data_IF_377867607527
#
_entry.id   IF_377867607527
#
_cell.length_a   1.000
_cell.length_b   1.000
_cell.length_c   1.000
_cell.angle_alpha   90.00
_cell.angle_beta   90.00
_cell.angle_gamma   90.00
#
_symmetry.space_group_name_H-M   'P 1'
#
loop_
_entity.id
_entity.type
_entity.pdbx_description
1 polymer ?
#
# COMPACT_ATOMS: atom_id res chain seq x y z
N UNK A 1 -8.61 9.85 25.54
CA UNK A 1 -7.74 8.99 24.50
C UNK A 1 -8.77 8.35 23.97
N UNK A 2 -8.46 8.71 22.18
CA UNK A 2 -9.32 7.68 21.39
C UNK A 2 -8.63 6.58 20.75
N UNK A 3 -9.30 5.58 20.97
CA UNK A 3 -8.48 4.52 20.27
C UNK A 3 -8.84 3.71 19.25
N UNK A 4 -7.94 3.58 18.59
CA UNK A 4 -7.81 3.18 17.18
C UNK A 4 -7.31 1.86 16.75
N UNK A 5 -8.04 0.33 16.38
CA UNK A 5 -9.47 0.92 16.66
C UNK A 5 -9.79 0.33 18.10
N UNK A 6 -11.17 0.61 18.04
CA UNK A 6 -12.02 1.42 19.61
C UNK A 6 -12.12 0.18 20.35
N UNK A 7 -11.98 -0.75 20.30
CA UNK A 7 -12.13 -2.43 21.01
C UNK A 7 -10.75 -2.28 22.17
N UNK A 8 -9.65 -1.93 22.24
CA UNK A 8 -8.56 -1.54 22.53
C UNK A 8 -8.91 -0.84 24.06
N UNK A 9 -9.62 -0.11 23.79
CA UNK A 9 -10.27 1.05 24.71
C UNK A 9 -9.90 0.08 25.94
N UNK A 10 -11.49 -0.50 25.77
CA UNK A 10 -12.12 -2.06 26.79
C UNK A 10 -10.72 -2.65 27.73
N UNK A 11 -9.46 -3.01 27.00
CA UNK A 11 -8.26 -3.81 27.11
C UNK A 11 -7.78 -2.73 27.99
N UNK A 12 -7.43 -1.53 27.56
CA UNK A 12 -7.14 -0.59 29.01
C UNK A 12 -7.44 0.15 29.84
N UNK A 13 -8.77 0.32 30.04
CA UNK A 13 -9.70 0.16 31.64
C UNK A 13 -9.51 -0.81 32.42
N UNK A 14 -10.13 -1.81 31.61
CA UNK A 14 -10.42 -3.47 32.60
C UNK A 14 -8.95 -3.58 32.96
N UNK A 15 -7.45 -3.71 32.49
CA UNK A 15 -6.22 -4.07 33.03
C UNK A 15 -5.99 -2.71 34.20
N UNK A 16 -6.58 -1.75 34.07
CA UNK A 16 -6.65 -0.38 35.14
C UNK A 16 -7.41 -0.46 36.44
N UNK A 17 -8.51 -1.34 36.28
CA UNK A 17 -9.35 -1.23 37.10
C UNK A 17 -8.56 -2.31 38.30
N UNK A 18 -8.10 -3.32 37.90
CA UNK A 18 -7.27 -4.65 38.39
C UNK A 18 -6.09 -4.24 38.69
N UNK A 19 -5.44 -3.11 38.59
CA UNK A 19 -3.69 -2.49 39.12
C UNK A 19 -3.37 -2.95 40.19
N UNK A 20 -2.22 -3.50 40.47
CA UNK A 20 -1.50 -3.48 41.65
C UNK A 20 -0.10 -2.57 41.85
N UNK A 21 0.23 -2.51 43.00
CA UNK A 21 1.29 -1.34 42.91
C UNK A 21 2.34 -2.05 42.45
N UNK A 22 3.16 -0.43 41.69
CA UNK A 22 4.10 -1.75 40.65
C UNK A 22 5.62 -1.43 41.31
N UNK A 23 6.10 -2.49 41.39
CA UNK A 23 7.62 -2.42 42.11
C UNK A 23 8.47 -1.78 40.82
N UNK A 24 8.92 -0.77 41.32
CA UNK A 24 9.90 -0.02 40.17
C UNK A 24 11.46 -0.41 40.33
N UNK A 25 11.78 -0.91 41.51
CA UNK A 25 13.07 -1.31 41.48
C UNK A 25 13.83 -2.44 40.99
N UNK A 26 14.78 -2.75 40.88
CA UNK A 26 15.24 -3.96 40.12
C UNK A 26 17.12 -3.87 39.88
N UNK A 27 17.55 -5.28 39.94
CA UNK A 27 18.77 -5.53 40.98
C UNK A 27 19.44 -5.78 39.38
N UNK A 28 19.50 -5.00 38.73
CA UNK A 28 20.21 -5.05 37.54
C UNK A 28 21.06 -4.02 37.29
N UNK A 29 21.96 -4.39 36.12
CA UNK A 29 23.56 -3.44 36.14
C UNK A 29 23.09 -2.18 35.06
N UNK A 30 21.98 -2.41 34.16
CA UNK A 30 21.63 -1.64 32.90
C UNK A 30 20.32 -0.75 33.71
N UNK A 31 20.15 0.50 33.89
CA UNK A 31 19.15 1.47 34.37
C UNK A 31 19.23 2.85 35.06
N UNK A 32 18.70 3.54 35.51
CA UNK A 32 18.18 4.73 36.05
C UNK A 32 18.92 4.02 37.36
N UNK A 33 20.02 4.11 38.62
CA UNK A 33 20.01 3.90 39.62
C UNK A 33 19.25 4.90 40.20
N UNK A 34 18.41 4.27 41.36
CA UNK A 34 17.46 5.05 42.05
C UNK A 34 18.46 6.38 42.87
N UNK A 35 17.49 7.08 43.30
CA UNK A 35 18.11 8.65 44.24
C UNK A 35 18.15 8.25 45.46
N UNK A 36 18.04 6.98 45.85
CA UNK A 36 17.77 6.64 47.75
C UNK A 36 19.45 6.40 48.42
N UNK A 37 19.54 6.87 49.38
CA UNK A 37 20.84 6.72 50.07
C UNK A 37 20.23 6.41 51.79
N UNK A 38 21.32 5.46 51.89
CA UNK A 38 21.21 4.38 53.03
C UNK A 38 22.59 4.89 54.39
N UNK A 39 21.90 5.53 55.12
CA UNK A 39 22.77 5.66 56.46
C UNK A 39 23.03 4.93 57.10
N UNK A 40 24.43 4.18 58.03
CA UNK A 40 24.92 3.22 58.85
C UNK A 40 23.63 2.80 59.98
N UNK A 41 23.24 3.53 60.49
CA UNK A 41 21.87 3.95 61.22
C UNK A 41 20.82 3.48 61.15
N UNK A 42 20.52 2.89 59.89
CA UNK A 42 19.22 2.50 58.97
C UNK A 42 18.63 3.76 58.18
N UNK A 43 18.81 5.12 58.39
CA UNK A 43 18.19 5.81 57.52
C UNK A 43 17.93 5.98 56.10
N UNK A 44 16.82 6.37 55.88
CA UNK A 44 17.02 6.69 54.53
C UNK A 44 16.56 7.71 54.16
N UNK A 45 17.56 8.56 52.64
CA UNK A 45 17.03 9.64 52.34
C UNK A 45 17.31 9.07 50.69
N UNK A 46 16.20 10.15 50.19
CA UNK A 46 16.06 10.01 48.96
C UNK A 46 16.39 11.43 48.13
N UNK A 47 16.98 11.82 47.36
CA UNK A 47 17.84 12.95 47.18
C UNK A 47 17.84 13.22 45.64
N UNK A 48 17.85 14.08 44.33
CA UNK A 48 18.35 14.13 43.10
C UNK A 48 20.24 13.69 43.13
N UNK A 49 20.26 15.06 43.66
CA UNK A 49 22.09 15.28 44.43
C UNK A 49 22.48 14.35 45.73
N UNK A 50 23.57 13.65 45.27
CA UNK A 50 24.18 13.31 46.15
C UNK A 50 24.29 13.91 47.74
N UNK A 51 23.62 13.61 49.31
CA UNK A 51 23.41 14.42 49.95
C UNK A 51 24.84 14.24 50.54
N UNK A 52 25.61 15.43 51.29
CA UNK A 52 26.23 15.44 52.23
C UNK A 52 26.98 14.79 53.47
N UNK A 53 25.82 14.56 53.98
CA UNK A 53 25.66 14.07 55.73
C UNK A 53 23.91 13.68 55.64
N UNK A 54 24.08 12.86 56.69
CA UNK A 54 22.37 12.20 57.01
C UNK A 54 21.76 13.24 57.79
N UNK A 55 21.00 13.57 57.25
CA UNK A 55 20.08 14.66 58.25
C UNK A 55 19.51 14.61 59.44
N UNK A 56 19.35 13.19 59.62
CA UNK A 56 19.24 12.57 61.42
C UNK A 56 20.34 12.75 62.25
N UNK A 57 21.66 11.89 62.10
CA UNK A 57 22.70 11.75 62.81
C UNK A 57 23.83 12.54 62.59
N UNK A 58 23.81 13.19 61.35
CA UNK A 58 25.48 14.31 60.64
C UNK A 58 26.50 13.32 60.44
N UNK A 59 26.03 12.01 60.10
CA UNK A 59 27.13 11.09 59.38
C UNK A 59 27.16 11.11 58.30
N UNK A 60 28.60 11.37 57.55
CA UNK A 60 28.72 11.49 56.39
C UNK A 60 28.99 10.38 55.83
N UNK A 61 28.57 9.32 55.96
CA UNK A 61 28.70 7.84 55.52
C UNK A 61 26.94 7.41 55.11
N UNK A 62 26.85 7.62 53.96
CA UNK A 62 25.98 7.73 52.78
C UNK A 62 26.25 6.63 51.73
N UNK A 63 25.21 5.30 51.68
CA UNK A 63 25.49 4.43 50.56
C UNK A 63 24.33 4.65 49.71
N UNK A 64 24.63 4.96 48.22
CA UNK A 64 23.17 5.12 47.55
C UNK A 64 23.10 3.26 47.72
N UNK A 65 21.43 3.41 47.04
CA UNK A 65 21.07 1.80 46.96
C UNK A 65 21.40 2.07 45.56
N UNK A 66 21.96 0.37 45.78
CA UNK A 66 22.88 -0.17 44.54
C UNK A 66 21.18 -0.90 43.23
N UNK A 67 19.91 -0.81 43.34
CA UNK A 67 18.79 -1.44 42.30
C UNK A 67 19.18 0.47 41.20
N UNK A 68 18.48 -0.06 40.23
CA UNK A 68 18.34 0.30 39.07
C UNK A 68 17.03 1.00 38.96
N UNK A 69 16.16 1.52 38.12
CA UNK A 69 14.68 1.99 38.15
C UNK A 69 14.12 0.48 36.81
N UNK A 70 13.00 0.40 36.85
CA UNK A 70 12.44 -0.44 36.19
C UNK A 70 12.74 0.13 34.87
N UNK A 71 12.86 -0.25 33.42
CA UNK A 71 12.88 0.07 32.30
C UNK A 71 11.38 0.81 31.89
N UNK A 72 10.37 0.08 32.11
CA UNK A 72 9.22 0.37 31.78
C UNK A 72 9.13 2.28 32.71
N UNK A 73 10.22 2.50 33.95
CA UNK A 73 9.86 4.01 34.16
C UNK A 73 10.24 5.00 33.95
N UNK A 74 11.23 4.47 33.07
CA UNK A 74 11.90 5.67 32.11
C UNK A 74 10.82 5.70 30.86
N UNK A 75 10.40 4.79 30.22
CA UNK A 75 9.72 4.61 28.69
C UNK A 75 8.44 5.12 29.10
N UNK A 76 7.52 5.11 30.32
CA UNK A 76 6.76 6.10 30.60
C UNK A 76 6.58 7.47 30.66
N UNK A 77 7.79 7.97 30.87
CA UNK A 77 8.14 9.51 31.03
C UNK A 77 8.51 10.03 29.40
N UNK A 78 8.60 9.17 28.60
CA UNK A 78 8.61 9.84 27.07
C UNK A 78 8.21 10.82 26.66
N UNK A 79 6.38 10.78 26.74
CA UNK A 79 5.86 12.23 25.73
C UNK A 79 6.12 13.51 26.33
N UNK A 80 6.92 13.83 27.31
CA UNK A 80 7.32 14.68 27.79
C UNK A 80 8.67 14.90 28.44
N UNK A 81 9.44 13.84 29.07
CA UNK A 81 10.81 13.95 29.11
C UNK A 81 11.62 14.16 27.54
N UNK A 82 11.33 13.48 26.46
CA UNK A 82 11.67 14.09 25.42
C UNK A 82 11.82 15.51 25.13
N UNK A 83 11.15 16.16 25.44
CA UNK A 83 10.51 17.29 24.80
C UNK A 83 11.53 18.28 26.41
N UNK A 84 11.78 17.62 27.36
CA UNK A 84 12.69 18.93 28.14
C UNK A 84 12.15 18.88 29.11
N UNK A 85 11.84 18.18 29.62
CA UNK A 85 10.80 17.67 31.02
C UNK A 85 12.01 16.90 31.72
N UNK A 86 12.21 17.80 33.32
CA UNK A 86 11.54 18.48 34.53
C UNK A 86 11.49 20.21 33.85
N UNK A 87 11.92 20.67 33.42
CA UNK A 87 12.17 22.11 32.97
C UNK A 87 11.10 22.04 31.97
N UNK A 88 10.77 23.63 31.91
CA UNK A 88 9.62 24.65 30.77
C UNK A 88 10.39 24.74 29.89
N UNK A 89 10.47 23.94 28.81
CA UNK A 89 10.81 24.05 27.53
C UNK A 89 10.12 24.74 26.37
N UNK A 90 10.35 25.44 25.82
CA UNK A 90 9.75 25.68 24.86
C UNK A 90 8.74 24.56 23.77
N UNK A 91 9.63 23.84 23.36
CA UNK A 91 9.52 22.45 22.98
C UNK A 91 8.29 21.13 23.52
N UNK A 92 8.83 21.68 25.03
CA UNK A 92 7.33 21.14 25.84
C UNK A 92 6.05 21.96 25.69
N UNK A 93 6.26 22.75 25.64
CA UNK A 93 4.95 23.72 25.76
C UNK A 93 4.05 24.08 24.14
N UNK A 94 4.98 23.80 22.87
CA UNK A 94 4.64 23.66 21.21
C UNK A 94 4.08 21.99 21.28
N UNK A 95 4.57 21.30 22.21
CA UNK A 95 4.25 19.70 21.28
C UNK A 95 3.77 18.61 22.41
N UNK A 96 3.45 19.06 23.72
CA UNK A 96 2.90 18.63 24.62
C UNK A 96 1.15 19.12 24.70
N UNK A 97 0.31 18.30 24.98
CA UNK A 97 0.44 17.09 24.53
C UNK A 97 0.58 16.87 22.86
N UNK A 98 1.00 15.27 22.65
CA UNK A 98 1.11 15.15 21.67
C UNK A 98 0.01 15.11 20.69
N UNK A 99 0.12 14.43 19.61
CA UNK A 99 -1.95 14.34 18.46
C UNK A 99 -1.65 12.80 18.73
N UNK A 100 -0.14 11.91 18.35
CA UNK A 100 -0.75 10.02 18.00
C UNK A 100 0.25 9.05 18.41
N UNK A 101 -0.07 8.39 19.20
CA UNK A 101 0.64 7.26 19.83
C UNK A 101 0.16 6.03 18.68
N UNK A 102 1.34 5.77 17.88
CA UNK A 102 1.12 4.63 16.98
C UNK A 102 2.09 3.39 17.87
N UNK A 103 1.42 2.72 18.30
CA UNK A 103 2.36 0.89 18.78
C UNK A 103 1.51 -0.50 18.69
N UNK A 104 2.34 -1.54 19.05
CA UNK A 104 1.88 -2.68 19.06
C UNK A 104 0.44 -2.81 20.34
N UNK A 105 -0.38 -3.83 20.08
CA UNK A 105 -1.34 -4.16 21.40
C UNK A 105 -0.74 -4.82 22.70
N UNK A 106 1.18 -5.44 22.09
CA UNK A 106 1.64 -6.12 23.13
C UNK A 106 2.24 -5.40 24.67
N UNK A 107 2.28 -3.85 24.14
CA UNK A 107 2.59 -3.57 25.20
C UNK A 107 1.83 -1.94 25.76
N UNK A 108 0.37 -1.96 25.29
CA UNK A 108 -0.81 -1.45 25.97
C UNK A 108 -0.35 -1.24 27.38
N UNK A 109 -0.09 -2.23 27.92
CA UNK A 109 -0.20 -2.08 29.36
C UNK A 109 1.11 -1.94 30.62
N UNK A 110 2.06 -2.15 29.57
CA UNK A 110 3.25 -1.70 29.83
C UNK A 110 4.19 -0.71 29.53
N UNK A 111 3.38 0.31 28.44
CA UNK A 111 4.03 1.21 27.77
C UNK A 111 2.81 2.33 27.83
N UNK A 112 1.20 2.37 26.86
CA UNK A 112 0.76 3.25 26.68
C UNK A 112 -0.20 3.32 27.97
N UNK A 113 -0.22 2.78 29.08
CA UNK A 113 -1.07 3.01 30.22
C UNK A 113 -0.22 3.90 30.89
N UNK A 114 1.02 3.21 31.02
CA UNK A 114 2.54 4.04 32.02
C UNK A 114 2.29 5.27 31.28
N UNK A 115 2.26 5.82 30.41
CA UNK A 115 2.32 6.85 29.80
C UNK A 115 1.23 7.49 29.86
N UNK A 116 0.32 7.49 30.19
CA UNK A 116 -1.49 7.82 30.37
C UNK A 116 -1.26 8.46 31.75
N UNK A 117 -0.67 7.23 32.76
CA UNK A 117 -0.56 7.48 34.25
C UNK A 117 0.36 8.68 34.19
N UNK A 118 1.37 8.64 33.95
CA UNK A 118 2.51 9.81 34.04
C UNK A 118 2.08 11.55 33.67
N UNK A 119 1.80 10.92 32.46
CA UNK A 119 1.36 12.24 31.76
C UNK A 119 0.28 13.17 32.72
N UNK A 120 -1.01 11.96 33.34
CA UNK A 120 -2.47 12.67 34.33
C UNK A 120 -1.53 13.37 35.43
N UNK A 121 -0.93 12.70 36.19
CA UNK A 121 0.33 12.56 37.16
C UNK A 121 1.53 14.35 37.95
N UNK A 122 2.13 13.91 36.36
CA UNK A 122 3.06 14.91 36.42
C UNK A 122 2.68 16.18 35.27
N UNK A 123 2.10 16.14 34.40
CA UNK A 123 1.82 17.31 33.80
C UNK A 123 -0.02 17.40 33.75
N UNK A 124 -0.77 17.10 34.41
CA UNK A 124 -2.06 17.43 34.49
C UNK A 124 -3.06 16.81 33.26
N UNK A 125 -2.45 16.39 32.62
CA UNK A 125 -3.46 16.26 30.99
C UNK A 125 -3.04 15.08 30.42
N UNK A 126 -3.69 14.14 29.54
CA UNK A 126 -3.62 12.85 28.40
C UNK A 126 -2.19 13.28 27.92
N UNK A 127 -1.24 12.50 27.67
CA UNK A 127 0.14 12.83 26.76
C UNK A 127 -0.40 12.83 25.09
N UNK A 128 -1.01 12.18 25.19
CA UNK A 128 -1.51 11.97 22.96
C UNK A 128 -3.29 11.81 22.85
N UNK A 129 -3.77 12.47 22.09
CA UNK A 129 -5.35 12.34 21.68
C UNK A 129 -5.23 10.99 21.65
N UNK A 130 -4.66 10.48 20.48
CA UNK A 130 -5.37 9.22 19.78
C UNK A 130 -3.87 7.91 19.80
N UNK A 131 -4.76 7.35 20.30
CA UNK A 131 -3.70 6.19 20.08
C UNK A 131 -4.56 4.69 18.63
N UNK A 132 -3.10 4.78 17.95
CA UNK A 132 -3.02 3.78 17.11
C UNK A 132 -2.44 2.67 17.32
N UNK A 133 -3.04 1.14 17.45
CA UNK A 133 -2.79 0.15 17.27
C UNK A 133 -2.69 -0.46 16.23
N UNK A 134 -1.25 -0.84 15.89
CA UNK A 134 -1.31 -1.65 14.12
C UNK A 134 -1.07 -3.04 14.73
N UNK A 135 -1.38 -3.99 13.80
CA UNK A 135 -1.46 -5.25 13.94
C UNK A 135 0.07 -5.73 13.95
N UNK A 136 0.19 -7.04 14.05
CA UNK A 136 1.66 -7.51 13.87
C UNK A 136 1.78 -8.46 13.05
N UNK A 137 3.07 -8.44 12.26
CA UNK A 137 3.70 -8.98 11.62
C UNK A 137 4.37 -10.93 11.90
N UNK A 138 3.50 -11.74 11.25
CA UNK A 138 3.70 -13.29 11.90
C UNK A 138 4.70 -13.60 10.72
N UNK A 139 5.52 -14.59 10.82
CA UNK A 139 6.42 -15.50 9.90
C UNK A 139 5.06 -16.10 8.59
N UNK A 140 5.67 -16.42 8.00
CA UNK A 140 4.92 -16.81 6.44
C UNK A 140 4.02 -18.39 6.83
N UNK A 141 4.73 -19.22 7.66
CA UNK A 141 3.88 -20.13 8.85
C UNK A 141 2.98 -19.74 9.62
N UNK A 142 2.92 -18.52 10.00
CA UNK A 142 2.17 -17.95 11.25
C UNK A 142 2.97 -17.78 12.45
N UNK A 143 3.91 -18.39 12.76
CA UNK A 143 4.67 -17.84 14.19
C UNK A 143 4.92 -16.58 14.07
N UNK A 144 5.73 -16.62 15.84
CA UNK A 144 5.81 -15.03 15.70
C UNK A 144 6.83 -14.53 15.27
N UNK A 145 7.31 -13.47 14.58
CA UNK A 145 8.54 -13.33 13.88
C UNK A 145 9.87 -12.84 15.28
N UNK A 146 10.68 -13.59 15.18
CA UNK A 146 11.94 -13.50 16.27
C UNK A 146 13.26 -13.74 16.23
N UNK A 147 14.08 -13.04 15.91
CA UNK A 147 15.81 -12.79 15.64
C UNK A 147 15.85 -14.34 16.70
N UNK A 148 15.36 -14.28 17.98
CA UNK A 148 15.60 -15.45 18.95
C UNK A 148 15.26 -17.07 18.27
N UNK A 149 13.85 -17.36 17.09
CA UNK A 149 13.51 -18.22 16.83
C UNK A 149 13.78 -18.72 15.72
N UNK A 150 14.96 -17.48 14.73
CA UNK A 150 15.32 -17.17 13.43
C UNK A 150 14.06 -17.07 12.05
N UNK A 151 13.14 -16.76 12.95
CA UNK A 151 11.86 -16.87 12.17
C UNK A 151 12.04 -15.25 11.29
N UNK A 152 12.94 -14.56 11.86
CA UNK A 152 12.82 -12.83 11.54
C UNK A 152 13.03 -12.37 10.20
N UNK A 153 11.79 -11.76 9.63
CA UNK A 153 12.63 -11.26 8.27
C UNK A 153 13.34 -9.91 8.32
N UNK A 154 14.80 -9.66 8.04
CA UNK A 154 15.93 -8.43 8.20
C UNK A 154 14.87 -8.11 6.83
N UNK A 155 14.93 -6.02 7.24
CA UNK A 155 13.81 -5.57 6.58
C UNK A 155 15.20 -5.09 5.45
N UNK A 156 16.03 -4.94 6.11
CA UNK A 156 17.55 -4.29 5.01
C UNK A 156 17.36 -5.59 3.70
N UNK A 157 17.12 -6.73 4.07
CA UNK A 157 17.41 -7.27 2.97
C UNK A 157 16.43 -7.20 1.78
N UNK A 158 15.20 -7.10 2.25
CA UNK A 158 13.85 -6.71 1.77
C UNK A 158 14.32 -5.19 0.62
N UNK A 159 14.31 -4.26 1.80
CA UNK A 159 14.83 -2.87 0.83
C UNK A 159 16.14 -3.25 0.11
N UNK A 160 17.08 -3.84 0.22
CA UNK A 160 18.28 -4.05 -0.47
C UNK A 160 17.42 -4.58 -2.14
N UNK A 161 16.92 -5.96 -1.89
CA UNK A 161 16.07 -6.97 -2.97
C UNK A 161 14.73 -6.00 -3.85
N UNK A 162 14.23 -5.42 -3.22
CA UNK A 162 13.01 -4.44 -3.82
C UNK A 162 12.53 -3.26 -3.68
N UNK A 163 13.40 -2.64 -2.47
CA UNK A 163 13.36 -0.82 -2.84
C UNK A 163 12.62 -0.44 -1.21
N UNK A 164 13.27 0.46 -0.75
CA UNK A 164 12.60 1.11 0.59
C UNK A 164 11.22 0.79 0.00
N UNK A 165 10.49 1.88 -0.74
CA UNK A 165 9.02 2.14 -1.01
C UNK A 165 8.28 1.17 -1.12
N UNK A 166 8.65 -0.01 -1.49
CA UNK A 166 8.23 -1.42 -2.23
C UNK A 166 7.49 -2.08 -0.80
N UNK A 167 8.69 -1.95 0.29
CA UNK A 167 8.48 -2.52 1.64
C UNK A 167 7.65 -1.54 2.61
N UNK A 168 7.58 -0.10 2.02
CA UNK A 168 7.06 0.83 2.89
C UNK A 168 5.29 0.72 2.39
N UNK A 169 5.10 0.76 1.41
CA UNK A 169 3.59 0.57 0.82
C UNK A 169 3.01 -1.11 0.74
N UNK A 170 3.88 -1.96 1.05
CA UNK A 170 3.39 -2.88 1.32
C UNK A 170 2.89 -2.87 3.40
N UNK A 171 3.69 -2.38 3.61
CA UNK A 171 3.72 -2.27 5.71
C UNK A 171 2.35 -1.35 5.54
N UNK A 172 1.97 -0.21 4.86
CA UNK A 172 0.70 0.41 4.94
C UNK A 172 -0.40 -0.32 4.83
N UNK A 173 -0.15 -0.86 3.36
CA UNK A 173 -0.95 -1.81 3.50
C UNK A 173 -1.98 -2.94 3.78
N UNK A 174 -1.04 -3.20 5.03
CA UNK A 174 -1.34 -3.97 6.02
C UNK A 174 -1.38 -3.68 7.71
N UNK A 175 -1.04 -2.66 7.95
CA UNK A 175 -0.67 -1.69 9.07
C UNK A 175 -2.06 -1.78 10.12
N UNK A 176 -3.19 -1.67 9.74
CA UNK A 176 -4.39 -1.40 10.22
C UNK A 176 -5.17 -2.79 10.00
N UNK A 177 -4.90 -3.87 9.67
CA UNK A 177 -5.64 -5.10 9.81
C UNK A 177 -6.35 -5.54 10.75
N UNK A 178 -7.29 -6.02 10.95
CA UNK A 178 -8.49 -6.21 12.43
C UNK A 178 -7.51 -7.56 12.76
N UNK A 179 -7.10 -8.69 11.83
CA UNK A 179 -5.96 -9.67 12.42
C UNK A 179 -4.55 -9.34 12.14
N UNK A 180 -3.86 -10.05 12.70
CA UNK A 180 -2.15 -9.71 12.50
C UNK A 180 -2.26 -10.94 11.00
N UNK A 181 -1.17 -9.92 10.79
CA UNK A 181 -0.64 -10.72 8.93
C UNK A 181 0.35 -11.45 8.79
N UNK A 182 0.11 -12.86 8.10
CA UNK A 182 1.21 -13.15 7.75
C UNK A 182 2.42 -12.57 6.66
N UNK A 183 3.88 -12.37 6.73
CA UNK A 183 4.36 -12.31 6.10
C UNK A 183 4.64 -12.83 4.37
N UNK A 184 4.33 -12.31 3.51
CA UNK A 184 3.92 -12.59 2.33
C UNK A 184 5.38 -11.49 1.51
N UNK A 185 5.63 -12.08 0.87
CA UNK A 185 7.15 -11.77 0.10
C UNK A 185 7.02 -11.06 -1.12
N UNK A 186 5.84 -12.17 -1.72
CA UNK A 186 5.57 -11.88 -3.05
C UNK A 186 4.54 -10.53 -3.45
N UNK A 187 3.80 -9.77 -2.41
CA UNK A 187 2.95 -8.68 -1.97
C UNK A 187 3.93 -7.44 -2.29
N UNK A 188 5.60 -7.86 -1.09
CA UNK A 188 6.23 -6.42 -1.16
C UNK A 188 7.01 -6.73 -2.99
N UNK A 189 7.25 -7.35 -3.72
CA UNK A 189 7.97 -7.30 -5.23
C UNK A 189 6.39 -7.30 -5.94
N UNK A 190 5.51 -7.27 -5.52
CA UNK A 190 4.19 -6.50 -6.17
C UNK A 190 4.28 -5.14 -6.59
N UNK A 191 5.07 -4.48 -5.27
CA UNK A 191 4.61 -2.55 -5.21
C UNK A 191 6.49 -2.21 -5.79
N UNK A 192 7.59 -3.39 -5.82
CA UNK A 192 8.30 -3.02 -6.77
C UNK A 192 8.39 -2.68 -7.62
N UNK A 193 6.99 -3.75 -9.04
CA UNK A 193 6.59 -3.50 -10.10
C UNK A 193 5.70 -2.42 -10.23
N UNK A 194 5.30 -2.32 -9.27
CA UNK A 194 4.60 -0.67 -8.87
C UNK A 194 5.31 0.42 -9.34
N UNK A 195 6.69 0.35 -8.55
CA UNK A 195 7.54 1.53 -9.09
C UNK A 195 7.53 1.64 -10.22
N UNK A 196 8.30 0.39 -10.65
CA UNK A 196 8.67 0.63 -12.22
C UNK A 196 7.41 0.81 -12.94
N UNK A 197 5.80 0.54 -13.09
CA UNK A 197 5.01 1.20 -13.57
C UNK A 197 4.84 2.43 -13.65
N UNK A 198 5.43 3.44 -12.22
CA UNK A 198 4.68 4.81 -12.35
C UNK A 198 6.17 5.02 -12.32
N UNK A 199 7.17 5.04 -12.70
CA UNK A 199 8.34 5.38 -13.70
C UNK A 199 7.84 5.14 -15.27
N UNK A 200 7.78 4.23 -15.88
CA UNK A 200 6.93 4.06 -17.31
C UNK A 200 6.16 5.09 -17.70
N UNK A 201 4.96 5.25 -16.54
CA UNK A 201 3.51 6.30 -16.95
C UNK A 201 4.50 7.46 -16.81
N UNK A 202 5.41 7.91 -15.62
CA UNK A 202 5.68 9.45 -16.02
C UNK A 202 6.62 9.97 -17.03
N UNK A 203 7.41 8.17 -17.39
CA UNK A 203 8.87 8.97 -18.67
C UNK A 203 7.63 8.69 -20.13
N UNK A 204 6.37 8.23 -19.98
CA UNK A 204 5.39 8.40 -21.41
C UNK A 204 5.22 9.85 -21.55
N UNK A 205 4.47 10.53 -20.50
CA UNK A 205 4.17 11.84 -20.42
C UNK A 205 5.25 13.11 -20.37
N UNK A 206 6.31 12.61 -19.79
CA UNK A 206 7.18 13.51 -20.35
C UNK A 206 8.24 13.53 -21.79
N UNK A 207 8.01 12.46 -22.37
CA UNK A 207 8.33 12.31 -23.67
C UNK A 207 7.55 12.74 -24.89
N UNK A 208 6.29 12.98 -24.62
CA UNK A 208 5.69 13.69 -25.74
C UNK A 208 5.84 15.13 -26.37
N UNK A 209 6.02 14.96 -27.28
CA UNK A 209 6.19 15.91 -28.09
C UNK A 209 5.03 17.43 -27.89
N UNK A 210 5.61 18.45 -27.27
CA UNK A 210 4.80 19.67 -27.10
C UNK A 210 5.59 19.66 -25.51
N UNK A 211 6.66 20.85 -25.52
CA UNK A 211 7.73 21.82 -24.60
C UNK A 211 6.29 22.81 -23.99
N UNK A 212 6.40 22.26 -22.25
CA UNK A 212 5.75 23.21 -21.56
C UNK A 212 5.86 24.44 -21.07
N UNK A 213 5.40 25.49 -21.36
CA UNK A 213 5.10 26.43 -20.42
C UNK A 213 4.03 25.98 -18.96
N UNK A 214 5.05 25.81 -17.53
CA UNK A 214 4.85 25.32 -16.27
C UNK A 214 3.22 26.25 -15.85
N UNK A 215 2.10 26.18 -16.45
CA UNK A 215 1.32 26.41 -15.72
C UNK A 215 0.98 25.60 -14.42
N UNK A 216 0.33 26.38 -13.31
CA UNK A 216 0.39 25.97 -11.98
C UNK A 216 -0.80 24.25 -12.27
N UNK A 217 -1.61 23.54 -11.98
CA UNK A 217 -2.14 22.36 -11.66
C UNK A 217 -3.58 23.28 -11.50
N UNK A 218 -3.93 24.85 -11.07
CA UNK A 218 -4.85 25.19 -10.50
C UNK A 218 -5.85 25.46 -12.34
N UNK A 219 -4.80 25.93 -13.15
CA UNK A 219 -5.52 26.26 -14.40
C UNK A 219 -6.23 25.83 -15.80
N UNK A 220 -6.23 24.27 -15.15
CA UNK A 220 -7.18 23.40 -16.29
C UNK A 220 -8.28 23.71 -16.41
N UNK A 221 -9.06 24.68 -17.14
CA UNK A 221 -10.40 24.83 -17.99
C UNK A 221 -10.49 24.44 -19.38
N UNK A 222 -11.86 24.04 -19.37
CA UNK A 222 -12.63 23.17 -20.29
C UNK A 222 -12.01 21.96 -21.08
N UNK A 223 -12.82 20.74 -20.60
CA UNK A 223 -12.44 19.45 -21.17
C UNK A 223 -13.44 19.06 -21.77
N UNK A 224 -13.13 19.34 -23.02
CA UNK A 224 -14.05 18.94 -23.93
C UNK A 224 -13.71 16.84 -24.50
N UNK A 225 -12.96 16.52 -24.22
CA UNK A 225 -12.68 15.17 -24.05
C UNK A 225 -13.19 14.19 -22.99
N UNK A 226 -13.92 13.17 -23.30
CA UNK A 226 -14.71 12.36 -22.37
C UNK A 226 -13.50 11.39 -21.35
N UNK A 227 -12.60 11.10 -22.06
CA UNK A 227 -11.22 10.35 -21.52
C UNK A 227 -10.58 11.30 -20.09
N UNK A 228 -10.56 12.72 -20.52
CA UNK A 228 -9.80 13.51 -19.59
C UNK A 228 -10.96 14.10 -18.37
N UNK A 229 -11.95 14.55 -18.77
CA UNK A 229 -13.13 14.51 -18.04
C UNK A 229 -13.28 13.57 -16.99
N UNK A 230 -13.12 12.08 -17.27
CA UNK A 230 -13.35 10.89 -16.39
C UNK A 230 -12.17 10.59 -15.49
N UNK A 231 -11.02 11.04 -16.15
CA UNK A 231 -9.50 11.21 -15.29
C UNK A 231 -9.62 11.57 -13.88
N UNK A 232 -9.57 12.71 -14.76
CA UNK A 232 -10.16 14.10 -13.02
C UNK A 232 -10.88 13.89 -12.27
N UNK A 233 -12.31 13.52 -12.72
CA UNK A 233 -13.45 12.76 -11.48
C UNK A 233 -12.76 11.65 -10.87
N UNK A 234 -12.12 10.64 -11.49
CA UNK A 234 -11.53 9.44 -10.72
C UNK A 234 -10.38 9.89 -9.54
N UNK A 235 -9.92 10.71 -10.42
CA UNK A 235 -8.54 11.27 -9.51
C UNK A 235 -8.95 12.17 -8.23
N UNK A 236 -10.04 12.74 -8.19
CA UNK A 236 -10.81 13.59 -7.01
C UNK A 236 -11.06 12.95 -6.34
N UNK A 237 -12.05 11.35 -6.95
CA UNK A 237 -12.51 10.22 -5.67
C UNK A 237 -10.99 9.79 -5.25
N UNK A 238 -10.19 9.57 -5.72
CA UNK A 238 -8.60 9.27 -5.38
C UNK A 238 -8.47 10.19 -3.92
N UNK A 239 -8.29 11.16 -4.32
CA UNK A 239 -7.57 12.03 -3.52
C UNK A 239 -8.69 11.94 -1.66
N UNK A 240 -9.88 12.14 -2.07
CA UNK A 240 -10.58 11.90 -1.43
C UNK A 240 -10.51 11.10 -0.22
N UNK A 241 -10.22 9.39 -0.72
CA UNK A 241 -10.57 8.18 -0.10
C UNK A 241 -9.13 8.06 0.50
N UNK A 242 -8.18 8.61 -0.07
CA UNK A 242 -6.56 8.86 0.12
C UNK A 242 -6.83 9.54 1.63
N UNK A 243 -7.42 10.75 1.51
CA UNK A 243 -6.95 11.92 2.41
C UNK A 243 -8.44 10.95 3.68
N UNK A 244 -9.63 10.30 3.53
CA UNK A 244 -9.97 9.79 5.24
C UNK A 244 -9.51 8.85 5.17
N UNK A 245 -8.58 7.91 4.65
CA UNK A 245 -7.92 7.00 4.97
C UNK A 245 -7.23 7.46 6.09
N UNK A 246 -6.04 8.51 5.81
CA UNK A 246 -5.00 8.92 6.33
C UNK A 246 -5.96 9.52 7.57
N UNK A 247 -6.55 10.35 7.79
CA UNK A 247 -7.32 10.89 9.00
C UNK A 247 -8.11 10.09 9.93
N UNK A 248 -8.47 8.82 8.43
CA UNK A 248 -9.51 7.98 9.84
C UNK A 248 -8.36 6.60 10.34
N UNK A 249 -6.78 6.76 10.14
CA UNK A 249 -5.95 5.71 10.54
C UNK A 249 -6.51 4.17 9.73
N UNK A 250 -6.88 4.57 8.45
CA UNK A 250 -7.36 3.40 7.72
C UNK A 250 -6.17 2.81 6.48
N UNK A 251 -4.74 3.42 6.96
CA UNK A 251 -3.79 3.45 6.15
C UNK A 251 -3.62 2.24 4.63
N UNK A 252 -4.36 1.19 4.83
CA UNK A 252 -4.57 0.04 3.87
C UNK A 252 -5.14 0.83 2.71
N UNK A 253 -6.35 1.49 2.95
CA UNK A 253 -7.52 1.71 2.20
C UNK A 253 -6.72 3.02 1.34
N UNK A 254 -6.09 3.94 1.41
CA UNK A 254 -5.40 5.21 1.09
C UNK A 254 -4.31 4.63 0.46
N UNK A 255 -3.36 3.70 0.67
CA UNK A 255 -2.73 3.11 -0.17
C UNK A 255 -3.14 2.08 -1.72
N UNK A 256 -4.62 1.70 -1.11
CA UNK A 256 -5.08 0.95 -2.09
C UNK A 256 -5.88 1.97 -3.14
N UNK A 257 -6.51 3.26 -2.71
CA UNK A 257 -7.03 4.06 -3.25
C UNK A 257 -6.15 4.69 -4.51
N UNK A 258 -4.83 4.46 -3.97
CA UNK A 258 -3.85 5.12 -4.78
C UNK A 258 -3.20 4.50 -5.61
N UNK A 259 -2.89 3.17 -5.59
CA UNK A 259 -2.91 2.18 -6.07
C UNK A 259 -3.72 1.97 -6.99
N UNK A 260 -4.97 1.73 -6.34
CA UNK A 260 -6.19 1.67 -7.82
C UNK A 260 -6.41 2.67 -9.29
N UNK A 261 -6.23 4.42 -8.48
CA UNK A 261 -6.06 4.92 -9.00
C UNK A 261 -4.85 5.19 -9.98
N UNK A 262 -3.87 5.14 -9.87
CA UNK A 262 -2.50 4.97 -10.51
C UNK A 262 -2.54 4.21 -11.65
N UNK A 263 -2.72 2.59 -11.07
CA UNK A 263 -2.40 1.35 -12.17
C UNK A 263 -3.21 1.20 -12.83
N UNK A 264 -4.91 0.85 -12.01
CA UNK A 264 -6.08 0.75 -12.79
C UNK A 264 -6.89 1.37 -13.57
N UNK A 265 -6.89 2.65 -13.60
CA UNK A 265 -7.51 3.76 -13.75
C UNK A 265 -6.49 5.01 -15.05
N UNK A 266 -5.86 5.22 -14.16
CA UNK A 266 -4.73 6.11 -15.02
C UNK A 266 -3.82 5.34 -15.68
N UNK A 267 -3.18 4.40 -15.65
CA UNK A 267 -2.09 3.40 -16.39
C UNK A 267 -2.63 2.97 -17.72
N UNK A 268 -3.67 1.63 -16.80
CA UNK A 268 -4.35 0.90 -18.03
C UNK A 268 -5.20 1.25 -19.14
N UNK A 269 -6.32 2.64 -18.44
CA UNK A 269 -7.06 2.95 -19.10
C UNK A 269 -6.61 4.34 -19.44
N UNK A 270 -6.85 5.33 -19.04
CA UNK A 270 -6.19 7.00 -19.54
C UNK A 270 -5.20 7.42 -20.36
N UNK A 271 -3.91 6.50 -19.71
CA UNK A 271 -2.85 7.01 -20.94
C UNK A 271 -2.77 6.02 -22.25
N UNK A 272 -3.27 4.76 -22.36
CA UNK A 272 -3.82 4.05 -23.36
C UNK A 272 -5.06 4.88 -24.05
N UNK A 273 -5.72 5.51 -23.39
CA UNK A 273 -7.08 6.40 -24.43
C UNK A 273 -6.48 7.34 -25.12
N UNK A 274 -5.61 8.76 -24.65
CA UNK A 274 -4.60 9.40 -24.95
C UNK A 274 -3.51 9.10 -25.50
N UNK A 275 -2.62 7.89 -25.90
CA UNK A 275 -1.84 7.78 -26.39
C UNK A 275 -1.60 8.33 -27.91
N UNK A 276 -3.00 8.22 -28.38
CA UNK A 276 -2.56 8.72 -30.23
C UNK A 276 -2.57 10.25 -30.26
N UNK A 277 -3.21 11.07 -29.19
CA UNK A 277 -3.77 12.22 -29.07
C UNK A 277 -1.76 13.17 -28.14
N UNK A 278 -1.71 12.09 -27.40
CA UNK A 278 0.20 12.29 -26.89
C UNK A 278 1.00 12.36 -28.09
N UNK A 279 1.02 11.56 -28.74
CA UNK A 279 1.98 11.08 -30.42
C UNK A 279 1.56 12.54 -31.35
N UNK A 280 0.43 12.70 -30.95
CA UNK A 280 0.47 14.34 -32.31
C UNK A 280 0.20 15.36 -31.64
N UNK A 281 1.15 15.69 -30.33
CA UNK A 281 1.27 16.68 -29.54
C UNK A 281 0.23 17.43 -28.79
N UNK A 282 -0.82 16.87 -28.56
CA UNK A 282 -2.16 17.31 -28.39
C UNK A 282 -1.68 17.83 -26.70
N UNK A 283 -1.75 19.22 -26.36
CA UNK A 283 -1.23 19.91 -25.08
C UNK A 283 -2.15 19.54 -24.18
N UNK A 284 -3.50 19.91 -24.30
CA UNK A 284 -4.69 19.36 -23.50
C UNK A 284 -4.58 18.32 -22.77
N UNK A 285 -4.25 17.30 -23.66
CA UNK A 285 -3.85 15.23 -22.84
C UNK A 285 -2.62 15.54 -22.04
N UNK A 286 -1.89 16.28 -22.21
CA UNK A 286 -0.17 16.58 -22.03
C UNK A 286 -0.95 17.19 -20.52
N UNK A 287 -1.06 18.02 -20.40
CA UNK A 287 -1.48 18.88 -18.96
C UNK A 287 -2.54 18.19 -18.24
N UNK A 288 -3.63 17.02 -18.14
CA UNK A 288 -4.30 16.43 -17.64
C UNK A 288 -3.00 15.62 -17.09
N UNK A 289 -2.60 14.40 -18.04
CA UNK A 289 -1.66 13.68 -17.79
C UNK A 289 -0.70 14.15 -16.53
N UNK A 290 -0.15 15.57 -17.04
CA UNK A 290 0.69 16.00 -16.32
C UNK A 290 0.33 16.38 -14.89
N UNK A 291 -1.33 16.57 -14.60
CA UNK A 291 -1.80 17.14 -13.25
C UNK A 291 -2.30 16.02 -12.60
N UNK A 292 -2.97 14.73 -13.07
CA UNK A 292 -2.75 13.77 -12.84
C UNK A 292 -1.23 13.01 -11.97
N UNK A 293 -0.61 13.02 -12.82
CA UNK A 293 0.81 12.79 -12.27
C UNK A 293 1.40 13.43 -11.03
N UNK A 294 1.01 14.83 -11.47
CA UNK A 294 1.68 16.00 -9.64
C UNK A 294 0.76 15.87 -8.66
N UNK A 295 -0.57 15.41 -8.73
CA UNK A 295 -1.16 15.33 -7.23
C UNK A 295 -0.70 13.63 -7.01
N UNK A 296 -0.61 12.48 -8.18
CA UNK A 296 -1.43 11.46 -7.98
C UNK A 296 0.48 11.19 -6.83
N UNK A 297 1.63 11.98 -7.66
CA UNK A 297 3.02 11.73 -6.59
C UNK A 297 3.14 11.94 -5.31
N UNK A 298 1.84 13.41 -5.03
CA UNK A 298 1.79 14.09 -3.65
C UNK A 298 0.84 13.10 -2.71
N UNK A 299 -0.01 12.27 -3.16
CA UNK A 299 -0.95 11.05 -2.69
C UNK A 299 -0.12 10.27 -2.21
N UNK A 300 0.55 9.50 -3.16
CA UNK A 300 1.87 8.61 -2.89
C UNK A 300 2.98 9.03 -1.69
N UNK A 301 3.23 10.06 -1.73
CA UNK A 301 4.22 10.34 -1.02
C UNK A 301 4.16 9.55 0.25
N UNK A 302 3.22 9.95 0.89
CA UNK A 302 3.55 9.15 2.19
C UNK A 302 3.87 8.08 2.45
N UNK A 303 3.55 7.15 1.40
CA UNK A 303 3.79 6.05 1.63
C UNK A 303 5.28 5.50 1.13
N UNK A 304 5.09 6.24 -0.19
CA UNK A 304 6.48 6.04 -0.99
C UNK A 304 7.32 7.10 -1.41
N UNK A 305 7.81 7.54 -0.65
CA UNK A 305 8.95 9.17 -0.44
C UNK A 305 9.78 9.04 -1.18
N UNK A 306 10.74 7.66 -1.92
CA UNK A 306 11.83 8.14 -2.65
C UNK A 306 11.55 7.93 -4.13
N UNK A 307 10.75 7.26 -4.65
CA UNK A 307 10.58 6.94 -6.08
C UNK A 307 9.32 8.36 -6.53
N UNK A 308 8.84 8.62 -5.62
CA UNK A 308 7.57 9.78 -5.74
C UNK A 308 8.82 11.33 -6.17
N UNK A 309 9.19 11.07 -4.84
CA UNK A 309 10.25 12.16 -4.62
C UNK A 309 11.29 12.30 -6.16
N UNK A 310 11.76 11.33 -6.46
CA UNK A 310 13.00 11.33 -8.13
C UNK A 310 11.60 11.56 -9.06
N UNK A 311 10.32 10.72 -9.45
CA UNK A 311 9.83 11.32 -10.53
C UNK A 311 9.30 12.84 -10.26
N UNK A 312 9.16 13.41 -9.56
CA UNK A 312 8.88 14.91 -9.29
C UNK A 312 9.85 15.48 -9.29
N UNK A 313 11.21 15.68 -9.18
CA UNK A 313 12.19 16.31 -9.74
C UNK A 313 12.30 16.10 -11.45
N UNK A 314 11.84 15.22 -11.94
CA UNK A 314 11.39 15.04 -13.11
C UNK A 314 10.06 16.03 -14.09
N UNK A 315 9.37 16.20 -12.80
CA UNK A 315 8.21 16.85 -13.57
C UNK A 315 8.45 18.55 -13.96
N UNK A 316 8.21 18.96 -15.07
CA UNK A 316 7.92 20.50 -15.41
C UNK A 316 8.20 21.52 -14.27
N UNK A 317 8.65 22.49 -14.69
CA UNK A 317 8.60 23.66 -13.59
C UNK A 317 9.70 24.01 -12.40
N UNK A 318 10.18 24.56 -11.57
CA UNK A 318 10.69 25.11 -10.70
C UNK A 318 10.36 24.37 -9.63
N UNK A 319 11.03 23.17 -9.00
CA UNK A 319 10.17 22.42 -8.34
C UNK A 319 10.84 22.26 -6.88
N UNK A 320 10.36 22.42 -5.84
CA UNK A 320 10.83 21.97 -4.42
C UNK A 320 10.41 20.61 -4.09
N UNK A 321 11.14 20.55 -3.04
CA UNK A 321 10.81 18.72 -3.06
C UNK A 321 9.27 18.32 -2.32
N UNK A 322 8.79 17.01 -2.54
CA UNK A 322 7.37 16.77 -2.69
C UNK A 322 6.82 17.12 -0.91
N UNK A 323 7.85 16.35 -0.75
CA UNK A 323 7.56 16.31 1.18
C UNK A 323 7.74 17.35 1.73
N UNK A 324 7.65 18.79 1.45
CA UNK A 324 6.79 20.38 0.84
C UNK A 324 5.55 21.08 0.32
N UNK A 325 5.24 19.88 -0.58
CA UNK A 325 3.94 20.16 -1.19
C UNK A 325 2.79 20.09 -0.99
N UNK A 326 1.74 21.39 -0.35
CA UNK A 326 0.74 21.33 -0.47
C UNK A 326 0.00 20.12 -0.81
N UNK A 327 -0.77 19.62 0.04
CA UNK A 327 -1.71 18.46 -0.18
C UNK A 327 -2.56 18.64 -1.19
N UNK A 328 -2.84 17.77 -2.19
CA UNK A 328 -3.94 17.80 -3.05
C UNK A 328 -5.25 18.74 -3.06
N UNK A 329 -5.19 20.02 -3.40
CA UNK A 329 -6.79 20.70 -3.24
C UNK A 329 -7.80 20.30 -4.31
N UNK A 330 -8.35 19.33 -4.46
CA UNK A 330 -9.05 19.23 -5.63
C UNK A 330 -10.45 19.33 -5.00
N UNK A 331 -11.14 20.23 -5.70
CA UNK A 331 -12.23 20.77 -5.81
C UNK A 331 -13.23 19.91 -6.10
N UNK A 332 -14.31 19.74 -5.71
CA UNK A 332 -15.26 19.11 -6.24
C UNK A 332 -15.71 19.45 -7.49
N UNK A 333 -15.13 20.33 -8.42
CA UNK A 333 -15.27 20.91 -9.73
C UNK A 333 -15.02 19.83 -10.90
N UNK A 334 -13.98 18.93 -10.49
CA UNK A 334 -13.89 17.78 -11.37
C UNK A 334 -14.94 16.46 -11.22
N UNK A 335 -15.46 16.43 -10.36
CA UNK A 335 -16.77 15.55 -10.10
C UNK A 335 -17.39 15.24 -11.48
N UNK A 336 -17.71 14.45 -11.81
CA UNK A 336 -18.43 14.52 -13.36
C UNK A 336 -18.55 12.95 -13.43
N UNK A 337 -19.72 12.85 -12.54
CA UNK A 337 -20.90 11.28 -12.67
C UNK A 337 -20.84 10.95 -14.17
N UNK A 338 -21.38 11.60 -15.13
CA UNK A 338 -21.71 11.83 -16.16
C UNK A 338 -20.72 10.73 -17.24
N UNK A 339 -19.27 11.55 -16.85
CA UNK A 339 -18.50 10.86 -17.86
C UNK A 339 -17.87 9.49 -17.36
N UNK A 340 -18.33 9.52 -15.78
CA UNK A 340 -18.06 8.07 -14.92
C UNK A 340 -18.99 7.03 -15.88
N UNK A 341 -19.79 7.61 -16.06
CA UNK A 341 -20.92 6.06 -16.26
C UNK A 341 -20.78 6.20 -17.77
N UNK A 342 -20.26 7.34 -18.41
CA UNK A 342 -20.00 6.92 -20.13
C UNK A 342 -18.60 6.33 -20.04
N UNK A 343 -17.67 6.58 -19.41
CA UNK A 343 -16.58 5.77 -19.35
C UNK A 343 -16.67 4.31 -19.25
N UNK A 344 -17.23 3.90 -18.15
CA UNK A 344 -17.82 3.06 -17.66
C UNK A 344 -18.55 1.98 -18.91
N UNK A 345 -19.19 2.72 -19.58
CA UNK A 345 -19.45 1.79 -20.73
C UNK A 345 -18.91 1.71 -22.07
N UNK A 346 -17.90 2.27 -22.00
CA UNK A 346 -16.30 2.83 -23.17
C UNK A 346 -15.53 0.92 -22.18
N UNK A 347 -15.09 1.05 -20.98
CA UNK A 347 -14.81 -0.54 -20.22
C UNK A 347 -15.16 -1.62 -20.63
N UNK A 348 -16.31 -1.32 -20.07
CA UNK A 348 -17.37 -2.49 -20.41
C UNK A 348 -17.56 -3.55 -22.15
N UNK A 349 -17.64 -2.29 -22.87
CA UNK A 349 -18.08 -2.80 -23.99
C UNK A 349 -16.34 -2.98 -24.87
N UNK A 350 -15.41 -2.70 -24.46
CA UNK A 350 -13.73 -2.92 -24.64
C UNK A 350 -13.67 -4.32 -23.94
N UNK A 351 -14.01 -4.33 -22.72
CA UNK A 351 -13.67 -5.88 -22.13
C UNK A 351 -14.23 -7.29 -23.00
N UNK A 352 -15.85 -6.67 -23.29
CA UNK A 352 -16.62 -7.32 -23.70
C UNK A 352 -15.58 -8.12 -25.34
N UNK A 353 -15.46 -6.79 -26.11
CA UNK A 353 -14.68 -7.22 -27.57
C UNK A 353 -13.63 -7.64 -27.42
N UNK A 354 -12.63 -7.75 -26.09
CA UNK A 354 -11.30 -8.43 -25.87
C UNK A 354 -11.71 -9.81 -25.94
N UNK A 355 -12.54 -9.97 -24.72
CA UNK A 355 -13.37 -11.45 -24.77
C UNK A 355 -13.57 -12.40 -25.96
N UNK A 356 -14.13 -11.51 -26.31
CA UNK A 356 -14.47 -12.39 -27.89
C UNK A 356 -13.34 -12.44 -29.04
N UNK A 357 -12.55 -11.06 -28.48
CA UNK A 357 -11.37 -11.54 -29.98
C UNK A 357 -10.65 -12.52 -29.40
N UNK A 358 -10.51 -12.50 -27.82
CA UNK A 358 -9.80 -14.15 -27.20
C UNK A 358 -10.23 -15.33 -27.60
N UNK A 359 -11.61 -15.60 -27.07
CA UNK A 359 -12.18 -16.62 -27.64
C UNK A 359 -12.07 -16.97 -29.02
N UNK A 360 -11.98 -16.39 -29.95
CA UNK A 360 -11.72 -16.10 -31.14
C UNK A 360 -10.42 -16.67 -31.69
N UNK A 361 -9.73 -16.43 -31.14
CA UNK A 361 -7.95 -16.53 -31.15
C UNK A 361 -7.72 -15.45 -32.08
N UNK A 362 -8.28 -14.45 -32.14
CA UNK A 362 -7.82 -13.44 -33.56
C UNK A 362 -6.39 -12.68 -32.95
N UNK A 363 -6.02 -12.07 -34.03
CA UNK A 363 -5.10 -11.40 -33.70
C UNK A 363 -5.58 -10.36 -33.04
N UNK A 364 -4.49 -9.50 -32.30
CA UNK A 364 -4.32 -8.22 -31.24
C UNK A 364 -4.73 -6.93 -31.95
N UNK A 365 -4.95 -7.05 -33.26
CA UNK A 365 -5.58 -5.92 -34.04
C UNK A 365 -6.51 -5.86 -35.38
N UNK A 366 -7.19 -5.09 -35.11
CA UNK A 366 -8.10 -5.56 -36.22
C UNK A 366 -9.63 -6.00 -36.20
N UNK A 367 -10.86 -6.25 -36.69
CA UNK A 367 -11.87 -6.23 -37.02
C UNK A 367 -12.50 -5.01 -36.71
N UNK A 368 -13.71 -5.46 -37.09
CA UNK A 368 -15.28 -4.10 -36.78
C UNK A 368 -16.08 -4.29 -35.84
N UNK A 369 -16.44 -3.19 -35.48
CA UNK A 369 -17.23 -3.17 -33.91
C UNK A 369 -18.67 -1.95 -34.62
N UNK A 370 -19.79 -2.75 -34.37
CA UNK A 370 -21.16 -2.06 -34.77
C UNK A 370 -21.94 -2.12 -33.73
N UNK A 371 -22.29 -0.79 -32.89
CA UNK A 371 -23.28 -0.42 -32.10
C UNK A 371 -24.12 0.16 -32.21
N UNK A 372 -25.30 -0.40 -32.09
CA UNK A 372 -26.89 0.53 -31.82
C UNK A 372 -26.98 1.46 -30.93
N UNK A 373 -27.76 2.74 -31.42
CA UNK A 373 -27.93 3.89 -30.36
C UNK A 373 -27.10 4.08 -29.54
N UNK A 374 -25.40 3.96 -29.31
CA UNK A 374 -24.47 4.39 -29.09
C UNK A 374 -23.86 5.07 -30.11
N UNK A 375 -23.58 6.67 -29.71
CA UNK A 375 -22.55 7.05 -30.67
C UNK A 375 -21.51 7.93 -30.18
N UNK A 376 -20.98 9.14 -31.30
CA UNK A 376 -19.83 9.68 -30.17
C UNK A 376 -19.10 8.80 -29.55
N UNK A 377 -18.12 10.04 -28.68
CA UNK A 377 -17.28 9.66 -27.62
C UNK A 377 -17.03 8.07 -27.17
N UNK A 378 -18.01 7.34 -27.10
CA UNK A 378 -18.57 6.43 -26.42
C UNK A 378 -17.85 5.34 -27.49
N UNK A 379 -18.76 5.37 -28.58
CA UNK A 379 -18.60 4.21 -29.54
C UNK A 379 -17.22 4.55 -30.09
N UNK A 380 -16.40 5.51 -30.06
CA UNK A 380 -14.84 6.12 -30.75
C UNK A 380 -13.86 5.83 -29.63
N UNK A 381 -14.04 5.57 -28.54
CA UNK A 381 -13.08 5.13 -27.78
C UNK A 381 -13.03 3.58 -27.64
N UNK A 382 -14.21 3.18 -27.48
CA UNK A 382 -14.40 2.03 -27.63
C UNK A 382 -14.20 1.12 -29.10
N UNK A 383 -13.89 1.37 -29.71
CA UNK A 383 -13.45 0.83 -31.14
C UNK A 383 -12.14 0.94 -30.97
N UNK A 384 -11.35 2.15 -30.45
CA UNK A 384 -9.90 2.92 -30.38
C UNK A 384 -9.46 1.53 -29.44
N UNK A 385 -9.91 1.59 -28.30
CA UNK A 385 -9.22 0.46 -26.85
C UNK A 385 -9.33 -0.52 -27.59
N UNK A 386 -10.55 -1.33 -27.70
CA UNK A 386 -10.84 -2.66 -28.80
C UNK A 386 -9.82 -2.76 -29.21
N UNK A 387 -8.86 -1.58 -30.45
CA UNK A 387 -8.17 -2.01 -31.84
C UNK A 387 -9.13 -2.86 -32.71
N UNK A 388 -10.04 -2.33 -32.97
CA UNK A 388 -11.24 -2.22 -33.57
C UNK A 388 -11.82 -1.02 -34.81
N UNK A 389 -12.32 -1.39 -36.18
CA UNK A 389 -12.76 -0.20 -36.69
C UNK A 389 -14.59 -0.11 -36.27
N UNK A 390 -15.13 0.81 -35.97
CA UNK A 390 -16.41 1.04 -35.95
C UNK A 390 -16.74 1.18 -37.28
N UNK A 391 -18.41 0.47 -37.62
CA UNK A 391 -19.04 0.43 -38.55
C UNK A 391 -20.48 0.99 -38.70
N UNK A 392 -20.92 1.16 -39.74
CA UNK A 392 -22.33 2.06 -39.80
C UNK A 392 -23.14 0.34 -39.50
N UNK A 393 -23.12 -0.57 -40.17
CA UNK A 393 -23.76 -1.48 -40.37
C UNK A 393 -22.65 -2.99 -40.48
N UNK A 394 -23.16 -4.41 -40.14
CA UNK A 394 -22.51 -5.28 -39.67
C UNK A 394 -23.56 -6.12 -40.46
N UNK A 395 -23.15 -7.17 -41.81
CA UNK A 395 -23.33 -8.41 -42.12
C UNK A 395 -22.78 -9.44 -40.75
N UNK A 396 -23.46 -10.62 -40.07
CA UNK A 396 -22.85 -11.24 -39.30
C UNK A 396 -22.28 -10.84 -37.86
N UNK A 397 -21.40 -11.57 -37.33
CA UNK A 397 -20.41 -11.38 -36.49
C UNK A 397 -21.16 -11.67 -35.03
N UNK A 398 -20.40 -11.83 -33.51
CA UNK A 398 -20.68 -12.36 -32.54
C UNK A 398 -21.62 -11.19 -32.06
N UNK A 399 -22.65 -11.14 -31.31
CA UNK A 399 -23.57 -10.16 -30.63
C UNK A 399 -22.69 -9.78 -29.54
N UNK A 400 -23.09 -8.41 -29.27
CA UNK A 400 -22.52 -7.86 -27.29
C UNK A 400 -23.64 -8.39 -26.94
N UNK A 401 -23.35 -8.36 -25.54
CA UNK A 401 -24.44 -8.69 -23.92
C UNK A 401 -24.05 -7.38 -23.38
N UNK A 402 -23.26 -6.61 -23.81
CA UNK A 402 -23.43 -5.08 -23.13
C UNK A 402 -24.02 -4.08 -23.50
N UNK A 403 -23.90 -4.21 -24.70
CA UNK A 403 -24.21 -3.37 -25.52
C UNK A 403 -25.16 -3.63 -26.95
N UNK A 404 -26.10 -3.09 -26.79
CA UNK A 404 -26.40 -3.72 -28.57
C UNK A 404 -25.92 -2.96 -29.53
N UNK A 405 -25.55 -4.71 -30.16
CA UNK A 405 -24.50 -4.26 -31.34
C UNK A 405 -23.76 -5.35 -31.42
N UNK A 406 -22.54 -5.22 -32.31
CA UNK A 406 -21.72 -6.75 -32.94
C UNK A 406 -20.49 -6.32 -33.08
N UNK A 407 -19.60 -7.45 -32.78
CA UNK A 407 -18.27 -7.20 -33.21
C UNK A 407 -17.87 -8.52 -34.07
N UNK A 408 -17.00 -8.34 -34.84
CA UNK A 408 -16.27 -9.36 -35.96
C UNK A 408 -15.14 -9.22 -35.90
N UNK A 409 -14.01 -9.77 -35.62
CA UNK A 409 -12.90 -10.26 -36.27
C UNK A 409 -12.41 -10.75 -37.53
N UNK A 410 -11.23 -10.46 -37.84
CA UNK A 410 -10.51 -11.49 -39.20
C UNK A 410 -10.88 -12.78 -38.54
N UNK A 411 -10.79 -13.79 -39.27
CA UNK A 411 -10.07 -15.18 -39.25
C UNK A 411 -8.90 -14.66 -38.81
N UNK A 412 -9.08 -15.31 -37.68
CA UNK A 412 -7.23 -15.69 -37.37
C UNK A 412 -6.72 -16.96 -37.41
N UNK A 413 -5.08 -16.94 -37.23
CA UNK A 413 -4.96 -18.28 -37.42
C UNK A 413 -4.38 -18.81 -35.75
N UNK A 414 -5.82 -18.67 -35.58
CA UNK A 414 -6.58 -19.01 -33.87
C UNK A 414 -6.26 -20.63 -34.16
N UNK A 415 -6.22 -21.22 -35.33
CA UNK A 415 -6.08 -22.99 -35.15
C UNK A 415 -4.51 -22.86 -35.08
N UNK A 416 -3.73 -22.31 -35.76
CA UNK A 416 -2.51 -22.37 -35.79
C UNK A 416 -1.72 -22.13 -34.05
N UNK A 417 -2.36 -21.28 -33.75
CA UNK A 417 -1.72 -20.73 -31.71
C UNK A 417 -2.66 -22.01 -30.85
N UNK A 418 -3.60 -22.14 -30.98
CA UNK A 418 -4.33 -23.86 -30.36
C UNK A 418 -3.23 -24.87 -30.97
N UNK A 419 -3.05 -24.98 -31.75
CA UNK A 419 -2.22 -26.27 -32.20
C UNK A 419 -1.21 -25.85 -31.48
N UNK A 420 -0.26 -25.10 -31.36
CA UNK A 420 1.00 -24.94 -31.04
C UNK A 420 1.32 -25.09 -29.78
N UNK A 421 -0.09 -25.01 -29.08
CA UNK A 421 -0.54 -24.96 -27.44
C UNK A 421 -0.54 -26.12 -27.44
N UNK A 422 -1.47 -26.63 -27.78
CA UNK A 422 -1.77 -28.33 -28.14
C UNK A 422 0.02 -28.85 -28.00
N UNK A 423 0.51 -28.80 -28.86
CA UNK A 423 2.02 -29.52 -28.87
C UNK A 423 2.55 -29.20 -28.17
N UNK A 424 2.58 -28.44 -27.48
CA UNK A 424 2.96 -28.03 -26.47
C UNK A 424 3.18 -28.89 -25.25
N UNK A 425 1.93 -29.00 -24.64
CA UNK A 425 1.19 -29.42 -23.81
C UNK A 425 0.76 -31.00 -23.74
N UNK A 426 0.92 -32.01 -25.40
CA UNK A 426 0.90 -33.08 -25.56
C UNK A 426 2.92 -33.46 -25.36
N UNK A 427 3.55 -32.39 -25.92
CA UNK A 427 5.38 -33.18 -25.71
C UNK A 427 5.51 -33.03 -23.97
N UNK A 428 4.99 -31.91 -23.07
CA UNK A 428 5.48 -31.32 -21.93
C UNK A 428 4.60 -32.78 -21.13
N UNK A 429 3.02 -33.18 -21.54
CA UNK A 429 2.53 -34.79 -21.30
C UNK A 429 2.72 -35.66 -21.20
N UNK A 430 3.77 -35.68 -22.74
CA UNK A 430 4.77 -37.04 -23.14
C UNK A 430 5.96 -37.12 -21.91
N UNK A 431 6.38 -36.45 -21.68
CA UNK A 431 7.87 -35.99 -20.82
C UNK A 431 7.36 -36.42 -19.30
N UNK A 432 5.99 -36.17 -18.69
CA UNK A 432 5.64 -36.48 -17.46
C UNK A 432 5.37 -38.10 -17.65
N UNK A 433 4.57 -38.57 -18.70
CA UNK A 433 4.02 -39.44 -18.55
C UNK A 433 5.04 -40.83 -18.55
N UNK A 434 6.53 -40.16 -19.58
CA UNK A 434 7.50 -41.15 -19.47
C UNK A 434 8.12 -41.03 -18.00
N UNK A 435 8.68 -40.09 -17.12
CA UNK A 435 8.94 -39.71 -15.99
C UNK A 435 7.99 -41.06 -14.96
N UNK A 436 7.12 -41.24 -15.26
CA UNK A 436 5.81 -41.99 -14.11
C UNK A 436 5.92 -43.23 -14.71
N UNK A 437 6.04 -43.27 -16.07
CA UNK A 437 6.78 -44.65 -16.79
C UNK A 437 7.55 -45.47 -16.23
N UNK A 438 8.64 -44.64 -15.53
CA UNK A 438 10.19 -45.25 -15.15
C UNK A 438 10.16 -45.61 -13.67
N UNK A 439 10.41 -46.82 -13.87
CA UNK A 439 10.24 -47.84 -12.61
C UNK A 439 11.23 -47.60 -11.36
N UNK A 440 12.26 -47.26 -11.39
CA UNK A 440 13.38 -46.21 -10.61
C UNK A 440 12.94 -45.24 -10.48
N UNK A 441 12.48 -44.26 -11.04
CA UNK A 441 11.95 -43.28 -10.60
C UNK A 441 10.50 -43.37 -9.39
N UNK A 442 9.82 -44.04 -9.94
CA UNK A 442 8.46 -44.79 -9.07
C UNK A 442 9.27 -45.48 -7.86
N UNK A 443 9.94 -46.10 -7.38
CA UNK A 443 10.72 -46.21 -6.71
C UNK A 443 11.59 -45.74 -5.35
N UNK A 444 12.36 -44.94 -6.33
CA UNK A 444 13.28 -44.10 -5.84
C UNK A 444 13.18 -42.30 -5.33
N UNK A 445 11.71 -41.99 -6.13
CA UNK A 445 11.06 -40.23 -5.58
C UNK A 445 10.56 -40.40 -4.44
N UNK A 446 10.15 -39.20 -3.64
CA UNK A 446 9.61 -39.16 -2.70
C UNK A 446 7.74 -38.96 -3.11
N UNK A 447 6.95 -39.88 -1.83
CA UNK A 447 6.01 -40.15 -2.69
C UNK A 447 5.04 -38.71 -2.96
N UNK A 448 5.54 -37.50 -1.79
CA UNK A 448 4.61 -36.61 -2.61
C UNK A 448 5.15 -35.93 -3.88
N UNK A 449 6.45 -36.08 -4.27
CA UNK A 449 6.85 -35.77 -5.67
C UNK A 449 6.04 -36.55 -6.66
N UNK A 450 6.03 -37.67 -6.55
CA UNK A 450 5.04 -38.72 -7.27
C UNK A 450 3.59 -38.31 -7.47
N UNK A 451 3.15 -38.14 -6.16
CA UNK A 451 1.74 -37.63 -6.11
C UNK A 451 1.32 -36.22 -6.72
N UNK A 452 2.55 -35.42 -6.50
CA UNK A 452 2.20 -33.61 -7.23
C UNK A 452 2.46 -34.22 -8.94
N UNK A 453 3.53 -35.02 -9.37
CA UNK A 453 3.86 -35.35 -10.86
C UNK A 453 2.50 -35.87 -11.49
N UNK A 454 1.74 -36.83 -10.84
CA UNK A 454 0.26 -37.30 -11.37
C UNK A 454 -0.52 -36.17 -11.58
N UNK A 455 -0.86 -35.55 -10.50
CA UNK A 455 -1.88 -34.22 -10.69
C UNK A 455 -1.81 -33.52 -11.99
N UNK A 456 -0.73 -33.57 -12.06
CA UNK A 456 0.11 -32.45 -12.71
C UNK A 456 -0.40 -32.57 -13.90
N UNK A 457 -0.17 -34.57 -14.35
CA UNK A 457 -0.06 -35.05 -15.81
C UNK A 457 -1.83 -35.09 -15.85
N UNK A 458 -2.12 -35.26 -14.56
CA UNK A 458 -3.97 -35.42 -15.09
C UNK A 458 -4.81 -33.92 -15.55
N UNK A 459 -4.28 -32.74 -14.92
CA UNK A 459 -4.79 -31.42 -15.37
C UNK A 459 -4.12 -31.21 -16.65
N UNK A 460 -2.98 -31.40 -17.05
CA UNK A 460 -2.25 -31.01 -18.44
C UNK A 460 -2.95 -32.04 -19.60
N UNK A 461 -3.72 -33.43 -18.92
CA UNK A 461 -4.31 -34.23 -20.31
C UNK A 461 -5.83 -33.74 -19.94
N UNK A 462 -6.66 -33.29 -19.55
CA UNK A 462 -7.92 -32.77 -19.06
C UNK A 462 -7.67 -31.29 -19.92
N UNK A 463 -6.49 -30.89 -20.18
CA UNK A 463 -6.61 -29.29 -20.75
C UNK A 463 -5.81 -29.29 -22.21
N UNK A 464 -5.12 -30.87 -22.76
CA UNK A 464 -5.21 -31.18 -23.65
C UNK A 464 -6.43 -32.01 -24.51
N UNK A 465 -7.78 -32.30 -23.33
CA UNK A 465 -8.54 -32.91 -24.18
C UNK A 465 -9.60 -31.30 -24.62
N UNK A 466 -9.59 -30.44 -23.61
CA UNK A 466 -10.52 -29.28 -23.87
C UNK A 466 -10.14 -28.75 -25.58
N UNK A 467 -8.71 -28.11 -25.42
CA UNK A 467 -8.06 -28.11 -26.83
C UNK A 467 -7.97 -29.06 -27.65
N UNK A 468 -8.60 -30.01 -27.87
CA UNK A 468 -9.07 -31.10 -29.19
C UNK A 468 -10.68 -30.89 -29.34
N UNK A 469 -11.26 -31.15 -28.37
CA UNK A 469 -12.81 -30.52 -28.38
C UNK A 469 -13.30 -29.44 -28.53
N UNK A 470 -12.37 -28.78 -28.64
CA UNK A 470 -13.19 -27.47 -29.01
C UNK A 470 -14.15 -26.32 -27.65
N UNK A 471 -14.77 -27.36 -26.67
CA UNK A 471 -15.04 -26.53 -25.37
C UNK A 471 -14.29 -26.19 -24.76
#
# INVERSE_FOLDING_TARGET
>A
VRWHPERYERTYLDWLRGLRDWNIGRQLWLGHRVPVYHCDNGHVVVSVDPPGECPECGSKNLTQDPDVLDTWFSSALWPFATLGWPDETEDLEAFYPTDVNCTAREIINLWVSRMIMTGLEFMGEVPFADVVIHCQVQAADGSRMSKSLGTGVDPRDLITKYGTDALRAWAASVAMSSQDVRFDETRVEGYRRFCNKLWNATRLVLSSPGTPPAESPGTLEAREHLEDRWILSRLSVARRDVTAGIEGFTFQDSINAAYGFAWNEFCDWYLESIKERLRAGDAAAQDVAYFCLDNLLRLLHPFMPFVTEELWSRLPGDRDYVMRADWPELLDRFVDPGAEEQFQQVMAIVEEVRGHRQAAGAPPRGGHLHLEGISGPVAGLAARLGQVELVQEMEGGVPLAIAPGRVSFPAGSGDARRQKERQRLEEDLAKMEAKLANPDFQAKAPPEVVANLNERADATREAVRRLTTGE
#
